data_IF_561692687737
#
_entry.id   IF_561692687737
#
_cell.length_a   1.000
_cell.length_b   1.000
_cell.length_c   1.000
_cell.angle_alpha   90.00
_cell.angle_beta   90.00
_cell.angle_gamma   90.00
#
_symmetry.space_group_name_H-M   'P 1'
#
loop_
_entity.id
_entity.type
_entity.pdbx_description
1 polymer ?
#
# COMPACT_ATOMS: atom_id res chain seq x y z
N UNK A 1 -14.06 -11.91 11.81
CA UNK A 1 -14.19 -11.63 10.59
C UNK A 1 -12.83 -11.06 9.90
N UNK A 2 -12.99 -11.83 8.58
CA UNK A 2 -11.97 -11.88 7.61
C UNK A 2 -11.23 -11.03 7.68
N UNK A 3 -10.09 -10.55 7.90
CA UNK A 3 -9.75 -9.09 7.89
C UNK A 3 -9.54 -9.08 6.40
N UNK A 4 -10.20 -8.41 5.21
CA UNK A 4 -9.97 -8.78 3.46
C UNK A 4 -8.43 -8.51 3.53
N UNK A 5 -8.08 -9.05 2.71
CA UNK A 5 -6.15 -9.18 1.91
C UNK A 5 -6.14 -7.60 2.00
N UNK A 6 -4.96 -6.62 2.09
CA UNK A 6 -4.44 -5.38 0.96
C UNK A 6 -4.72 -5.81 -0.12
N UNK A 7 -5.06 -4.52 -1.15
CA UNK A 7 -4.82 -4.99 -2.51
C UNK A 7 -4.28 -3.88 -2.82
N UNK A 8 -2.91 -4.51 -4.17
CA UNK A 8 -2.88 -3.12 -4.56
C UNK A 8 -3.88 -1.85 -5.45
N UNK A 9 -2.87 -1.04 -4.94
CA UNK A 9 -3.30 0.46 -5.39
C UNK A 9 -3.08 0.22 -6.98
N UNK A 10 -3.89 0.87 -7.54
CA UNK A 10 -2.98 1.48 -9.20
C UNK A 10 -2.07 2.25 -9.06
N UNK A 11 -0.99 1.65 -9.99
CA UNK A 11 0.36 2.55 -10.37
C UNK A 11 -0.07 3.97 -10.75
N UNK A 12 0.59 4.47 -9.35
CA UNK A 12 0.99 5.84 -9.50
C UNK A 12 2.38 6.36 -9.88
N UNK A 13 2.54 7.10 -10.69
CA UNK A 13 3.60 7.72 -11.12
C UNK A 13 4.47 8.34 -10.42
N UNK A 14 3.76 9.27 -9.74
CA UNK A 14 4.40 10.28 -8.41
C UNK A 14 5.05 9.53 -7.57
N UNK A 15 4.68 8.29 -7.33
CA UNK A 15 5.46 7.25 -5.94
C UNK A 15 6.38 7.10 -6.45
N UNK A 16 7.73 7.35 -5.86
CA UNK A 16 9.33 7.26 -6.13
C UNK A 16 8.89 5.71 -5.87
N UNK A 17 10.20 4.96 -7.19
CA UNK A 17 10.41 3.61 -7.26
C UNK A 17 11.12 3.25 -5.56
N UNK A 18 10.86 2.06 -5.50
CA UNK A 18 10.27 0.94 -5.18
C UNK A 18 9.12 0.90 -4.70
N UNK A 19 8.88 2.44 -3.58
CA UNK A 19 7.06 2.47 -3.00
C UNK A 19 6.44 1.46 -3.73
N UNK A 20 5.00 0.89 -3.52
CA UNK A 20 3.80 1.01 -3.48
C UNK A 20 2.61 0.92 -2.90
N UNK A 21 1.59 1.18 -3.36
CA UNK A 21 0.54 1.74 -2.96
C UNK A 21 -0.15 0.26 -2.56
N UNK A 22 -0.68 0.24 -1.42
CA UNK A 22 -1.78 -0.83 -0.84
C UNK A 22 -2.70 -0.05 -0.30
N UNK A 23 -4.03 -0.61 -0.39
CA UNK A 23 -5.22 -0.34 0.09
C UNK A 23 -5.70 -1.48 1.24
N UNK A 24 -5.98 -1.26 2.52
CA UNK A 24 -6.19 -1.98 3.62
C UNK A 24 -7.70 -2.02 3.32
N UNK A 25 -7.95 -3.79 2.87
CA UNK A 25 -8.88 -4.73 2.93
C UNK A 25 -9.98 -4.45 3.60
N UNK A 26 -9.81 -4.03 5.03
CA UNK A 26 -10.73 -3.38 6.33
C UNK A 26 -11.08 -2.57 6.62
N UNK A 27 -9.95 -1.28 5.97
CA UNK A 27 -10.75 -0.08 6.35
C UNK A 27 -10.54 0.97 5.02
N UNK A 28 -10.21 0.23 4.00
CA UNK A 28 -10.01 1.31 2.46
C UNK A 28 -8.91 2.13 2.59
N UNK A 29 -8.24 2.32 3.82
CA UNK A 29 -7.12 3.37 3.75
C UNK A 29 -6.05 2.87 2.43
N UNK A 30 -5.60 4.06 2.09
CA UNK A 30 -4.24 4.01 1.44
C UNK A 30 -2.56 4.06 2.56
N UNK A 31 -1.85 2.86 1.96
CA UNK A 31 -0.99 2.91 2.40
C UNK A 31 0.47 2.77 1.37
N UNK A 32 1.47 3.26 1.98
CA UNK A 32 2.37 2.92 0.75
C UNK A 32 3.90 1.55 1.55
N UNK A 33 4.17 0.94 0.74
CA UNK A 33 4.94 -0.08 1.67
C UNK A 33 6.03 -0.26 0.45
N UNK A 34 7.19 -0.11 0.98
CA UNK A 34 8.41 -0.19 0.24
C UNK A 34 9.19 -2.06 0.67
N UNK A 35 8.82 -2.93 -0.56
CA UNK A 35 9.63 -4.01 -0.78
C UNK A 35 10.86 -4.37 -0.20
N UNK A 36 11.63 -3.36 -0.44
CA UNK A 36 13.27 -3.06 -0.55
C UNK A 36 13.53 -3.26 1.01
N UNK A 37 13.28 -1.89 1.39
CA UNK A 37 13.60 -1.82 2.78
C UNK A 37 12.38 -1.78 3.78
N UNK A 38 11.46 -2.66 3.86
CA UNK A 38 10.12 -3.20 4.40
C UNK A 38 9.54 -1.77 5.15
N UNK A 39 10.01 -0.81 4.76
CA UNK A 39 9.27 0.32 5.62
C UNK A 39 7.55 0.47 4.76
N UNK A 40 6.68 1.17 5.94
CA UNK A 40 5.27 1.67 5.63
C UNK A 40 5.24 3.19 5.96
N UNK A 41 4.44 3.27 5.11
CA UNK A 41 4.32 4.91 5.53
C UNK A 41 2.56 5.37 5.22
N UNK A 42 1.76 6.15 5.44
CA UNK A 42 0.47 6.45 5.34
C UNK A 42 0.46 7.32 4.79
N UNK A 43 -0.63 7.99 4.41
CA UNK A 43 -0.51 9.21 3.30
C UNK A 43 -1.86 9.98 4.43
#
# INVERSE_FOLDING_TARGET
MASAAPRYAPPDPTLPKPWRGLIDGTTGYLYFWNPETKAVTYD
#
